data_IF_469724079680
#
_entry.id   IF_469724079680
#
_cell.length_a   1.000
_cell.length_b   1.000
_cell.length_c   1.000
_cell.angle_alpha   90.00
_cell.angle_beta   90.00
_cell.angle_gamma   90.00
#
_symmetry.space_group_name_H-M   'P 1'
#
loop_
_entity.id
_entity.type
_entity.pdbx_description
1 polymer ?
#
# COMPACT_ATOMS: atom_id res chain seq x y z
N UNK A 1 33.65 1.18 -12.18
CA UNK A 1 34.65 2.28 -11.25
C UNK A 1 34.51 1.09 -10.25
N UNK A 2 35.92 -0.09 -10.19
CA UNK A 2 35.69 -1.15 -9.35
C UNK A 2 36.35 -0.70 -7.67
N UNK A 3 35.42 -1.42 -6.79
CA UNK A 3 35.98 -1.62 -5.25
C UNK A 3 37.01 -2.80 -5.05
N UNK A 4 37.95 -3.46 -5.33
CA UNK A 4 38.49 -4.11 -5.35
C UNK A 4 38.83 -4.88 -3.60
N UNK A 5 37.93 -5.49 -3.10
CA UNK A 5 38.96 -5.96 -1.33
C UNK A 5 39.82 -6.60 -1.46
N UNK A 6 40.74 -6.56 -0.52
CA UNK A 6 42.34 -7.47 -0.12
C UNK A 6 41.83 -8.62 0.51
N UNK A 7 42.82 -9.45 -0.23
CA UNK A 7 42.32 -10.91 0.61
C UNK A 7 43.78 -11.09 1.42
N UNK A 8 44.26 -10.77 2.62
CA UNK A 8 45.34 -11.11 2.93
C UNK A 8 45.88 -13.03 3.33
N UNK A 9 46.61 -13.33 2.76
CA UNK A 9 47.16 -14.47 2.54
C UNK A 9 47.79 -15.16 4.16
N UNK A 10 47.16 -16.15 5.02
CA UNK A 10 47.93 -16.51 6.00
C UNK A 10 48.22 -18.13 5.49
N UNK A 11 49.41 -18.27 6.40
CA UNK A 11 50.26 -19.29 5.78
C UNK A 11 49.39 -20.70 6.34
N UNK A 12 50.28 -21.88 5.66
CA UNK A 12 49.20 -22.95 5.49
C UNK A 12 50.39 -23.88 7.14
N UNK A 13 49.69 -25.15 7.10
CA UNK A 13 50.28 -26.16 7.49
C UNK A 13 50.16 -27.82 6.76
N UNK A 14 50.92 -28.49 6.45
CA UNK A 14 50.67 -29.92 6.69
C UNK A 14 49.73 -30.74 6.43
N UNK A 15 49.35 -31.45 5.24
CA UNK A 15 49.03 -32.64 4.95
C UNK A 15 48.06 -33.58 6.09
N UNK A 16 46.99 -34.19 4.80
CA UNK A 16 46.16 -35.02 5.32
C UNK A 16 45.54 -35.63 4.14
N UNK A 17 45.13 -36.85 3.91
CA UNK A 17 44.79 -37.40 2.89
C UNK A 17 43.30 -36.43 1.64
N UNK A 18 43.60 -36.65 0.45
CA UNK A 18 42.63 -36.63 -0.54
C UNK A 18 41.32 -37.39 -0.98
N UNK A 19 39.89 -37.06 -0.62
CA UNK A 19 39.19 -37.89 -0.99
C UNK A 19 38.16 -37.33 -2.24
N UNK A 20 38.63 -38.00 -3.47
CA UNK A 20 38.68 -37.21 -5.02
C UNK A 20 36.96 -37.22 -4.85
N UNK A 21 35.85 -37.53 -4.44
CA UNK A 21 34.31 -37.59 -4.45
C UNK A 21 33.62 -36.89 -3.30
N UNK A 22 33.99 -35.77 -2.29
CA UNK A 22 33.17 -35.05 -1.69
C UNK A 22 33.12 -33.68 -2.23
N UNK A 23 32.45 -33.24 -3.34
CA UNK A 23 32.14 -31.94 -3.39
C UNK A 23 30.76 -32.19 -2.81
N UNK A 24 31.05 -31.37 -1.70
CA UNK A 24 29.69 -30.57 -0.41
C UNK A 24 28.95 -29.60 -1.49
N UNK A 25 28.15 -29.39 -2.24
CA UNK A 25 27.55 -28.94 -2.39
C UNK A 25 26.86 -27.87 -0.97
N UNK A 26 27.88 -26.68 -1.01
CA UNK A 26 27.11 -25.51 -0.25
C UNK A 26 25.98 -24.66 -1.30
N UNK A 27 24.92 -25.18 -0.66
CA UNK A 27 23.42 -24.53 -0.99
C UNK A 27 23.76 -24.01 0.14
N UNK A 28 24.01 -22.61 -0.47
CA UNK A 28 23.65 -21.55 -0.04
C UNK A 28 22.05 -21.23 -0.19
N UNK A 29 21.23 -21.85 1.39
CA UNK A 29 20.22 -21.28 1.44
C UNK A 29 20.01 -20.16 1.79
N UNK A 30 19.83 -18.65 1.07
CA UNK A 30 19.05 -17.48 1.22
C UNK A 30 17.98 -17.95 1.24
N UNK A 31 18.14 -17.96 3.05
CA UNK A 31 16.68 -17.87 3.86
C UNK A 31 16.51 -16.24 3.54
N UNK A 32 15.49 -15.71 2.25
CA UNK A 32 15.18 -14.54 2.00
C UNK A 32 14.00 -14.54 3.28
N UNK A 33 14.33 -14.05 4.64
CA UNK A 33 13.75 -14.05 5.63
C UNK A 33 12.57 -12.46 4.87
N UNK A 34 11.57 -13.38 4.68
CA UNK A 34 10.48 -11.97 4.05
C UNK A 34 10.08 -11.50 5.78
N UNK A 35 10.25 -10.19 5.69
CA UNK A 35 10.06 -9.24 6.70
C UNK A 35 8.58 -9.08 6.49
N UNK A 36 7.29 -9.72 7.60
CA UNK A 36 5.85 -8.97 7.84
C UNK A 36 5.77 -7.80 6.62
N UNK A 37 5.01 -8.01 5.13
CA UNK A 37 4.75 -7.18 4.44
C UNK A 37 3.56 -6.24 5.39
N UNK A 38 4.00 -4.61 5.39
CA UNK A 38 2.96 -4.14 6.28
C UNK A 38 1.64 -3.65 5.18
N UNK A 39 0.54 -3.64 5.89
CA UNK A 39 -1.09 -3.73 5.59
C UNK A 39 -0.81 -2.82 4.42
N UNK A 40 -0.16 -1.43 4.18
CA UNK A 40 0.21 -0.49 3.73
C UNK A 40 0.70 -1.23 2.36
N UNK A 41 1.64 -1.79 2.69
CA UNK A 41 2.75 -2.31 1.36
C UNK A 41 1.39 -3.31 0.21
N UNK A 42 0.57 -3.93 1.26
CA UNK A 42 -0.23 -4.98 0.84
C UNK A 42 -1.56 -4.32 -0.33
N UNK A 43 -2.02 -3.10 0.39
CA UNK A 43 -2.95 -2.23 -0.48
C UNK A 43 -2.09 -1.46 -1.40
N UNK A 44 -1.20 -1.14 -1.54
CA UNK A 44 -0.51 -0.91 -2.97
C UNK A 44 0.08 -1.66 -3.49
N UNK A 45 0.43 -2.99 -2.99
CA UNK A 45 0.38 -3.76 -4.71
C UNK A 45 -1.00 -4.45 -4.65
N UNK A 46 -1.99 -4.53 -4.30
CA UNK A 46 -3.37 -4.33 -4.64
C UNK A 46 -3.76 -3.70 -5.52
N UNK A 47 -3.38 -2.35 -5.50
CA UNK A 47 -3.65 -1.20 -6.34
C UNK A 47 -2.87 -1.62 -7.43
N UNK A 48 -2.07 -1.60 -7.60
CA UNK A 48 -0.91 -2.37 -8.82
C UNK A 48 -1.39 -3.11 -9.43
N UNK A 49 -1.69 -3.88 -9.00
CA UNK A 49 -2.56 -5.49 -9.80
C UNK A 49 -3.56 -5.54 -10.19
N UNK A 50 -4.51 -4.73 -9.43
CA UNK A 50 -5.84 -4.34 -10.22
C UNK A 50 -6.13 -3.53 -11.06
N UNK A 51 -4.99 -2.10 -11.52
CA UNK A 51 -4.27 -1.00 -12.74
C UNK A 51 -5.59 -0.17 -12.46
N UNK A 52 -6.41 -0.38 -11.87
CA UNK A 52 -7.75 0.29 -11.96
C UNK A 52 -8.33 1.14 -10.01
N UNK A 53 -8.84 1.93 -9.79
CA UNK A 53 -9.19 2.51 -8.88
C UNK A 53 -11.12 2.43 -9.00
N UNK A 54 -11.65 2.34 -8.74
CA UNK A 54 -12.94 3.16 -9.25
C UNK A 54 -13.30 3.91 -8.28
N UNK A 55 -13.78 5.32 -8.44
CA UNK A 55 -14.33 5.76 -7.69
C UNK A 55 -15.80 5.98 -7.67
N UNK A 56 -16.29 6.07 -6.33
CA UNK A 56 -17.48 6.32 -6.29
C UNK A 56 -18.25 7.39 -5.62
N UNK A 57 -19.28 8.18 -6.20
CA UNK A 57 -19.91 9.42 -5.45
C UNK A 57 -21.47 9.17 -5.07
N UNK A 58 -22.54 9.50 -4.29
CA UNK A 58 -23.41 9.56 -4.59
C UNK A 58 -24.30 10.23 -3.57
N UNK A 59 -25.99 10.60 -4.26
CA UNK A 59 -26.43 11.36 -3.31
C UNK A 59 -27.62 10.55 -1.96
N UNK A 60 -27.14 9.81 -1.72
CA UNK A 60 -27.52 8.87 -0.49
C UNK A 60 -26.67 7.45 -0.26
N UNK A 61 -27.05 6.98 0.96
CA UNK A 61 -25.93 5.96 1.45
C UNK A 61 -26.77 4.63 0.60
N UNK A 62 -28.40 4.38 0.61
CA UNK A 62 -28.78 3.45 -0.12
C UNK A 62 -28.13 3.19 -1.76
N UNK A 63 -27.85 4.69 -2.71
CA UNK A 63 -27.49 4.87 -3.92
C UNK A 63 -26.26 4.08 -4.00
N UNK A 64 -25.19 5.24 -3.17
CA UNK A 64 -23.96 4.44 -2.61
C UNK A 64 -23.45 3.24 -1.95
N UNK A 65 -24.28 2.61 -1.47
CA UNK A 65 -24.50 0.61 -1.51
C UNK A 65 -24.73 -0.32 -2.54
N UNK A 66 -25.75 0.23 -3.36
CA UNK A 66 -26.26 -0.48 -4.87
C UNK A 66 -25.24 -0.37 -5.91
N UNK A 67 -24.76 0.88 -5.35
CA UNK A 67 -23.61 0.96 -6.52
C UNK A 67 -22.35 0.48 -6.38
N UNK A 68 -21.91 0.40 -5.41
CA UNK A 68 -21.00 -0.12 -4.89
C UNK A 68 -20.71 -1.36 -5.06
N UNK A 69 -22.04 -2.26 -4.46
CA UNK A 69 -22.15 -4.09 -4.54
C UNK A 69 -22.15 -3.77 -6.27
N UNK A 70 -22.81 -3.51 -7.20
CA UNK A 70 -22.75 -3.45 -8.52
C UNK A 70 -21.39 -3.50 -9.05
N UNK A 71 -20.63 -2.64 -8.98
CA UNK A 71 -19.25 -2.47 -9.11
C UNK A 71 -18.23 -3.67 -8.36
N UNK A 72 -18.23 -4.17 -7.60
CA UNK A 72 -17.59 -5.26 -6.37
C UNK A 72 -18.23 -6.36 -7.12
N UNK A 73 -19.57 -6.52 -7.52
CA UNK A 73 -20.05 -7.73 -8.01
C UNK A 73 -19.26 -7.81 -9.53
N UNK A 74 -19.16 -6.73 -10.33
CA UNK A 74 -18.29 -6.49 -11.62
C UNK A 74 -16.52 -7.08 -11.74
N UNK A 75 -16.41 -7.40 -10.34
CA UNK A 75 -14.89 -7.47 -10.50
C UNK A 75 -14.27 -6.73 -10.50
N UNK A 76 -14.80 -5.24 -9.75
CA UNK A 76 -14.07 -3.75 -9.38
C UNK A 76 -12.99 -4.52 -8.09
N UNK A 77 -11.99 -4.36 -7.68
CA UNK A 77 -11.27 -5.11 -6.86
C UNK A 77 -10.47 -4.11 -6.16
N UNK A 78 -10.85 -2.69 -6.42
CA UNK A 78 -10.79 -1.54 -5.63
C UNK A 78 -11.04 -0.71 -6.05
N UNK A 79 -12.05 0.28 -4.87
CA UNK A 79 -13.36 1.20 -4.81
C UNK A 79 -13.02 2.00 -3.78
N UNK A 80 -13.08 3.35 -4.08
CA UNK A 80 -13.63 4.14 -3.35
C UNK A 80 -14.52 5.17 -3.20
N UNK A 81 -15.23 5.72 -2.00
CA UNK A 81 -16.21 6.36 -1.63
C UNK A 81 -16.04 7.29 -1.21
N UNK A 82 -16.42 8.75 -1.69
CA UNK A 82 -16.16 9.72 -1.12
C UNK A 82 -16.79 10.48 0.13
N UNK A 83 -16.08 11.06 0.69
CA UNK A 83 -16.83 12.10 1.95
C UNK A 83 -17.68 12.79 2.11
N UNK A 84 -17.85 13.19 0.43
CA UNK A 84 -19.63 13.84 0.14
C UNK A 84 -20.52 13.05 0.15
N UNK A 85 -20.42 11.54 0.01
CA UNK A 85 -21.72 10.98 -0.01
C UNK A 85 -22.42 10.56 1.60
N UNK A 86 -23.54 11.05 1.61
CA UNK A 86 -23.82 10.93 3.00
C UNK A 86 -24.40 9.16 3.14
N UNK A 87 -23.65 9.26 4.58
CA UNK A 87 -23.67 7.92 5.50
C UNK A 87 -22.66 6.79 4.82
N UNK A 88 -21.60 7.88 4.41
CA UNK A 88 -20.40 7.27 3.40
C UNK A 88 -19.18 5.74 4.68
N UNK A 89 -19.01 6.35 6.00
CA UNK A 89 -18.62 5.46 7.06
C UNK A 89 -19.08 4.17 7.43
N UNK A 90 -20.73 4.27 7.74
CA UNK A 90 -21.66 3.16 7.64
C UNK A 90 -21.87 2.73 6.13
N UNK A 91 -21.72 3.09 4.68
CA UNK A 91 -21.52 1.81 3.79
C UNK A 91 -20.48 1.35 3.60
N UNK A 92 -18.81 2.02 4.13
CA UNK A 92 -17.97 1.41 3.93
C UNK A 92 -17.65 0.41 5.19
N UNK A 93 -18.56 0.47 6.21
CA UNK A 93 -17.76 -0.42 7.21
C UNK A 93 -18.91 -2.25 7.22
N UNK A 94 -19.72 -1.62 6.53
CA UNK A 94 -20.87 -2.54 5.20
C UNK A 94 -19.89 -3.40 4.46
N UNK A 95 -19.42 -2.65 3.90
CA UNK A 95 -19.03 -3.44 2.38
C UNK A 95 -17.80 -3.91 2.97
N UNK A 96 -16.84 -3.85 4.28
CA UNK A 96 -16.17 -4.27 4.44
C UNK A 96 -16.73 -5.68 5.27
N UNK A 97 -17.50 -5.70 5.80
CA UNK A 97 -18.11 -7.00 6.07
C UNK A 97 -18.43 -7.88 5.06
N UNK A 98 -19.46 -7.23 4.05
CA UNK A 98 -19.73 -8.09 3.15
C UNK A 98 -19.01 -8.53 1.92
N UNK A 99 -17.84 -7.75 1.80
CA UNK A 99 -16.48 -8.07 0.88
C UNK A 99 -14.82 -8.00 1.36
N UNK A 100 -15.05 -8.85 2.50
CA UNK A 100 -13.38 -8.52 3.19
C UNK A 100 -12.61 -8.75 2.46
N UNK A 101 -12.14 -9.80 1.35
CA UNK A 101 -10.98 -9.96 0.17
C UNK A 101 -10.78 -7.93 -0.86
N UNK A 102 -11.85 -7.50 -0.88
CA UNK A 102 -12.09 -6.23 -1.37
C UNK A 102 -11.03 -5.46 -0.54
N UNK A 103 -10.33 -4.15 -1.71
CA UNK A 103 -9.51 -3.40 -1.01
C UNK A 103 -10.83 -1.86 -0.99
N UNK A 104 -11.28 -1.18 0.07
CA UNK A 104 -12.12 -0.33 -0.13
C UNK A 104 -11.24 1.06 0.53
N UNK A 105 -11.25 2.30 0.35
CA UNK A 105 -11.06 3.48 0.52
C UNK A 105 -11.84 4.24 0.62
N UNK A 106 -11.75 5.64 1.23
CA UNK A 106 -12.45 6.77 1.37
C UNK A 106 -11.66 8.22 0.67
N UNK A 107 -12.17 8.56 -0.45
CA UNK A 107 -11.80 9.95 -1.21
C UNK A 107 -12.61 10.95 -0.93
N UNK A 108 -12.23 12.07 -1.32
CA UNK A 108 -12.53 13.54 -1.04
C UNK A 108 -12.53 13.40 0.41
N UNK A 109 -10.90 13.25 0.59
CA UNK A 109 -10.94 13.42 2.61
C UNK A 109 -10.01 15.05 2.60
N UNK A 110 -10.54 15.61 3.02
CA UNK A 110 -10.24 17.40 2.73
C UNK A 110 -9.03 17.85 4.19
N UNK A 111 -9.65 17.22 5.35
CA UNK A 111 -8.90 17.12 6.76
C UNK A 111 -8.47 15.98 7.35
N UNK A 112 -7.89 16.46 8.70
CA UNK A 112 -7.22 15.06 8.86
C UNK A 112 -8.11 14.31 10.14
N UNK A 113 -8.90 15.33 10.46
CA UNK A 113 -10.63 14.55 11.04
C UNK A 113 -11.18 13.56 10.23
N UNK A 114 -11.72 13.66 8.87
CA UNK A 114 -12.27 13.08 8.04
C UNK A 114 -11.21 11.78 7.79
N UNK A 115 -9.75 12.12 7.64
CA UNK A 115 -8.86 11.16 7.35
C UNK A 115 -8.90 10.03 8.88
N UNK A 116 -8.97 10.38 9.80
CA UNK A 116 -9.20 9.79 11.39
C UNK A 116 -10.38 8.65 11.33
N UNK A 117 -11.20 9.80 10.64
CA UNK A 117 -12.99 8.56 10.74
C UNK A 117 -12.62 7.69 10.07
N UNK A 118 -12.62 7.66 8.65
CA UNK A 118 -12.04 7.07 7.69
C UNK A 118 -11.28 5.81 8.31
N UNK A 119 -10.31 6.22 8.53
CA UNK A 119 -9.27 4.87 9.04
C UNK A 119 -9.96 4.15 10.16
N UNK A 120 -10.63 4.48 11.33
CA UNK A 120 -11.23 4.27 12.32
C UNK A 120 -12.54 3.19 12.12
N UNK A 121 -13.15 3.58 10.78
CA UNK A 121 -13.94 3.10 10.26
C UNK A 121 -14.01 1.66 9.36
N UNK A 122 -12.29 1.52 8.62
CA UNK A 122 -11.48 0.68 8.35
C UNK A 122 -11.08 0.72 6.62
N UNK A 123 -11.19 2.10 6.39
CA UNK A 123 -10.38 2.28 4.96
C UNK A 123 -8.76 2.28 5.05
N UNK A 124 -8.53 1.12 4.07
CA UNK A 124 -7.56 0.64 3.66
C UNK A 124 -6.28 1.60 3.18
N UNK A 125 -6.96 2.88 2.36
CA UNK A 125 -6.50 3.68 1.64
C UNK A 125 -7.41 5.20 1.31
N UNK A 126 -6.51 6.07 1.55
CA UNK A 126 -7.39 7.92 1.75
C UNK A 126 -6.98 8.26 0.53
N UNK A 127 -8.00 8.82 -0.14
CA UNK A 127 -7.19 9.94 -1.52
C UNK A 127 -8.07 11.43 -1.04
N UNK A 128 -7.35 12.40 -1.32
CA UNK A 128 -7.61 13.56 -1.62
C UNK A 128 -7.43 14.21 -3.15
N UNK A 129 -8.47 15.14 -3.15
CA UNK A 129 -8.52 16.30 -4.21
C UNK A 129 -7.27 16.75 -3.86
N UNK A 130 -6.65 17.06 -3.38
CA UNK A 130 -5.24 18.12 -3.09
C UNK A 130 -4.47 17.78 -2.13
N UNK A 131 -3.40 17.66 -1.81
CA UNK A 131 -2.19 17.22 -0.59
C UNK A 131 -2.77 17.84 0.28
N UNK A 132 -3.09 17.38 1.02
CA UNK A 132 -3.75 17.75 2.33
C UNK A 132 -2.23 17.50 4.07
N UNK A 133 -1.76 18.27 3.84
CA UNK A 133 -0.18 18.13 4.78
C UNK A 133 -0.10 17.46 6.09
N UNK A 134 -1.55 17.86 7.06
CA UNK A 134 -1.36 17.21 8.25
C UNK A 134 -2.16 15.70 8.15
N UNK A 135 -2.49 15.07 6.79
CA UNK A 135 -2.55 13.72 6.89
C UNK A 135 -1.22 13.39 6.62
N UNK A 136 -0.65 13.35 5.87
CA UNK A 136 1.24 12.95 5.87
C UNK A 136 2.11 13.09 7.30
N UNK A 137 1.67 14.46 7.51
CA UNK A 137 2.45 14.48 9.01
C UNK A 137 2.10 14.24 10.35
N UNK A 138 0.95 14.31 10.10
CA UNK A 138 -0.11 13.96 11.84
C UNK A 138 -0.48 12.67 12.13
N UNK A 139 -0.75 11.59 10.95
CA UNK A 139 -1.65 10.39 10.87
C UNK A 139 -0.80 9.37 10.95
N UNK A 140 -0.12 9.18 11.48
CA UNK A 140 0.53 7.68 11.60
C UNK A 140 -0.75 6.57 11.49
N UNK A 141 -0.30 5.25 10.66
CA UNK A 141 -1.23 3.96 10.69
C UNK A 141 -0.75 3.40 9.46
N UNK A 142 -1.54 2.25 9.13
CA UNK A 142 -1.47 1.24 8.44
C UNK A 142 -2.23 1.12 6.97
N UNK A 143 -2.20 2.74 6.87
CA UNK A 143 -3.52 3.17 5.60
C UNK A 143 -2.55 3.68 4.46
N UNK A 144 -2.88 3.45 3.27
CA UNK A 144 -2.19 4.19 1.77
C UNK A 144 -2.82 5.82 2.23
N UNK A 145 -2.32 6.75 1.82
CA UNK A 145 -2.69 7.89 1.66
C UNK A 145 -1.79 8.21 0.10
N UNK A 146 -3.13 8.94 -0.67
CA UNK A 146 -2.48 9.37 -2.20
C UNK A 146 -3.24 10.61 -2.71
N UNK A 147 -2.63 11.66 -2.49
CA UNK A 147 -2.87 12.83 -2.48
C UNK A 147 -3.30 13.49 -3.84
N UNK A 148 -3.97 14.11 -4.21
CA UNK A 148 -4.19 15.09 -5.08
C UNK A 148 -3.16 15.83 -5.41
N UNK A 149 -2.39 15.96 -6.91
CA UNK A 149 -1.48 16.64 -7.32
C UNK A 149 -1.85 17.91 -8.83
N UNK A 150 -1.39 18.67 -9.15
CA UNK A 150 -1.84 19.64 -10.33
C UNK A 150 -0.50 19.88 -11.20
N UNK A 151 0.35 19.97 -10.10
CA UNK A 151 1.87 20.56 -10.78
C UNK A 151 3.09 19.72 -10.74
N UNK A 152 4.16 19.63 -10.96
CA UNK A 152 5.33 18.56 -10.64
C UNK A 152 5.90 19.64 -9.52
N UNK A 153 5.76 20.41 -9.09
CA UNK A 153 6.07 20.87 -7.66
C UNK A 153 5.92 20.16 -6.38
N UNK A 154 3.91 19.81 -6.91
CA UNK A 154 2.98 19.45 -6.25
C UNK A 154 3.80 17.81 -6.03
N UNK A 155 4.03 16.79 -7.25
CA UNK A 155 4.03 15.94 -7.37
C UNK A 155 5.24 15.52 -6.69
N UNK A 156 6.51 16.54 -7.13
CA UNK A 156 7.91 16.36 -5.74
C UNK A 156 7.66 16.35 -4.35
N UNK A 157 6.75 17.68 -3.84
CA UNK A 157 6.65 17.57 -2.37
C UNK A 157 5.54 16.61 -2.04
N UNK A 158 4.95 15.71 -2.84
CA UNK A 158 3.90 14.59 -2.26
C UNK A 158 4.96 13.61 -2.35
N UNK A 159 6.22 13.08 -3.02
CA UNK A 159 7.09 12.35 -3.15
C UNK A 159 8.22 12.05 -1.77
N UNK A 160 8.39 13.46 -1.81
CA UNK A 160 9.58 13.91 -0.84
C UNK A 160 8.77 13.88 0.57
N UNK A 161 7.16 14.04 1.02
CA UNK A 161 6.86 13.67 1.82
C UNK A 161 6.55 12.35 1.86
N UNK A 162 7.14 11.04 1.19
CA UNK A 162 6.56 9.57 1.27
C UNK A 162 5.44 9.31 0.71
N UNK A 163 4.60 10.04 -0.29
CA UNK A 163 3.78 9.21 -0.79
C UNK A 163 4.44 8.56 -2.21
N UNK A 164 3.36 7.14 -2.13
CA UNK A 164 3.77 6.07 -2.74
C UNK A 164 3.15 6.52 -4.25
N UNK A 165 1.78 7.10 -4.72
CA UNK A 165 0.94 7.15 -5.54
C UNK A 165 0.10 8.29 -5.07
N UNK A 166 0.62 9.02 -6.22
CA UNK A 166 -0.45 10.82 -6.17
C UNK A 166 -1.63 10.54 -7.82
N UNK A 167 -2.33 11.06 -7.23
CA UNK A 167 -3.55 11.30 -8.29
C UNK A 167 -3.81 12.41 -8.99
#
# INVERSE_FOLDING_TARGET
MLVARRISMWSLPAIGCWNPFAFARFRVSCASSQLPVSPKDKTLRTIYNSGVIACLRASSAELAMSAACAALNGGVSVLEIVMSTPGVLEVLQQLLQDYPTRTLGVGTVLNVKDAKNAVEAGAKFLMSPTMVKGIMDDLEGEFLYIPGVMTPTEVLTAYEAGAQIVK
#
